data_IF_546408000688
#
_entry.id   IF_546408000688
#
_cell.length_a   1.000
_cell.length_b   1.000
_cell.length_c   1.000
_cell.angle_alpha   90.00
_cell.angle_beta   90.00
_cell.angle_gamma   90.00
#
_symmetry.space_group_name_H-M   'P 1'
#
loop_
_entity.id
_entity.type
_entity.pdbx_description
1 polymer ?
#
# COMPACT_ATOMS: atom_id res chain seq x y z
N UNK A 1 -1.71 5.76 4.76
CA UNK A 1 -2.45 6.53 4.07
C UNK A 1 -4.14 6.80 4.63
N UNK A 2 -4.53 5.27 4.63
CA UNK A 2 -5.86 5.23 5.29
C UNK A 2 -5.87 5.57 6.48
N UNK A 3 -5.42 5.40 7.91
CA UNK A 3 -5.07 6.05 8.57
C UNK A 3 -5.27 7.90 8.93
N UNK A 4 -4.82 8.18 7.42
CA UNK A 4 -5.44 9.91 7.17
C UNK A 4 -6.53 9.93 7.27
N UNK A 5 -7.51 9.36 7.40
CA UNK A 5 -9.14 9.75 7.23
C UNK A 5 -9.72 8.96 7.75
N UNK A 6 -9.20 7.67 8.61
CA UNK A 6 -9.76 6.68 9.30
C UNK A 6 -9.01 6.98 10.60
N UNK A 7 -10.00 6.79 11.79
CA UNK A 7 -9.49 6.83 13.02
C UNK A 7 -9.32 8.17 13.58
N UNK A 8 -9.94 9.20 12.97
CA UNK A 8 -9.81 10.79 13.48
C UNK A 8 -10.66 10.67 14.78
N UNK A 9 -10.02 11.47 15.62
CA UNK A 9 -11.00 12.14 16.91
C UNK A 9 -10.32 13.55 17.10
N UNK A 10 -11.14 14.50 16.86
CA UNK A 10 -11.57 15.46 17.26
C UNK A 10 -10.24 16.00 18.47
N UNK A 11 -9.23 16.73 18.99
CA UNK A 11 -8.77 17.49 20.01
C UNK A 11 -8.58 18.56 20.05
N UNK A 12 -9.68 19.57 19.70
CA UNK A 12 -9.88 20.85 19.81
C UNK A 12 -9.41 21.24 21.31
N UNK A 13 -10.17 20.88 22.34
CA UNK A 13 -10.59 21.56 23.55
C UNK A 13 -9.86 20.54 24.40
N UNK A 14 -10.09 20.75 25.56
CA UNK A 14 -9.03 20.44 26.95
C UNK A 14 -9.64 19.17 27.41
N UNK A 15 -10.90 18.67 27.31
CA UNK A 15 -11.87 17.63 27.33
C UNK A 15 -11.73 16.65 26.29
N UNK A 16 -11.95 17.20 25.12
CA UNK A 16 -11.45 16.22 23.90
C UNK A 16 -9.62 15.51 23.94
N UNK A 17 -9.25 16.09 24.42
CA UNK A 17 -7.87 16.06 24.97
C UNK A 17 -7.37 15.19 25.63
N UNK A 18 -8.69 15.15 27.17
CA UNK A 18 -8.67 14.28 27.92
C UNK A 18 -9.18 13.09 27.75
N UNK A 19 -10.39 13.33 27.20
CA UNK A 19 -10.98 12.03 26.45
C UNK A 19 -9.78 10.83 25.42
N UNK A 20 -9.21 11.25 25.10
CA UNK A 20 -8.34 10.91 23.89
C UNK A 20 -6.91 9.68 24.84
N UNK A 21 -6.76 11.05 25.53
CA UNK A 21 -5.51 10.77 26.41
C UNK A 21 -6.22 9.54 27.43
N UNK A 22 -7.18 9.93 28.04
CA UNK A 22 -7.62 8.47 28.51
C UNK A 22 -8.10 7.18 28.39
N UNK A 23 -8.58 7.14 26.90
CA UNK A 23 -8.78 6.17 26.22
C UNK A 23 -7.57 5.55 25.38
N UNK A 24 -6.33 5.87 25.12
CA UNK A 24 -5.17 5.50 24.56
C UNK A 24 -4.05 5.66 25.61
N UNK A 25 -4.41 5.81 26.67
CA UNK A 25 -3.50 6.13 27.96
C UNK A 25 -2.33 6.76 27.92
N UNK A 26 -2.46 7.68 27.52
CA UNK A 26 -1.63 8.63 26.61
C UNK A 26 -1.01 10.23 27.43
N UNK A 27 0.41 10.29 27.97
CA UNK A 27 0.27 11.65 28.58
C UNK A 27 0.23 12.59 27.62
N UNK A 28 0.23 13.74 28.20
CA UNK A 28 -0.01 15.17 27.28
C UNK A 28 1.56 15.05 26.59
N UNK A 29 2.21 14.94 26.83
CA UNK A 29 3.54 14.74 26.42
C UNK A 29 3.65 14.29 25.09
N UNK A 30 3.68 12.98 25.19
CA UNK A 30 3.33 12.07 24.15
C UNK A 30 2.37 12.17 22.80
N UNK A 31 0.97 12.91 23.54
CA UNK A 31 0.17 13.24 22.77
C UNK A 31 0.00 14.67 21.83
N UNK A 32 1.28 15.62 22.53
CA UNK A 32 1.34 17.08 22.06
C UNK A 32 2.44 16.42 20.83
N UNK A 33 3.78 16.02 21.08
CA UNK A 33 4.61 15.31 20.49
C UNK A 33 4.42 14.41 19.37
N UNK A 34 3.72 12.98 19.27
CA UNK A 34 3.95 12.23 18.32
C UNK A 34 2.20 12.59 17.76
N UNK A 35 1.10 12.52 18.39
CA UNK A 35 -0.40 12.00 17.98
C UNK A 35 -1.04 13.29 17.79
N UNK A 36 -1.49 14.09 18.21
CA UNK A 36 -1.56 15.39 17.79
C UNK A 36 -1.43 16.13 16.46
N UNK A 37 -2.18 15.80 15.53
CA UNK A 37 -2.41 16.92 14.20
C UNK A 37 -3.24 17.65 14.04
N UNK A 38 -2.26 18.97 14.06
CA UNK A 38 -3.66 20.18 13.84
C UNK A 38 -4.50 20.01 15.11
N UNK A 39 -6.32 19.87 14.67
CA UNK A 39 -7.40 19.57 15.59
C UNK A 39 -7.39 18.05 15.84
N UNK A 40 -6.87 17.11 15.08
CA UNK A 40 -7.62 15.70 15.51
C UNK A 40 -6.60 14.70 15.82
N UNK A 41 -6.73 13.77 16.81
CA UNK A 41 -5.71 12.64 16.88
C UNK A 41 -5.05 12.06 15.56
N UNK A 42 -4.25 11.24 15.61
CA UNK A 42 -3.83 10.74 13.67
C UNK A 42 -2.64 9.85 14.17
N UNK A 43 -2.64 8.59 14.23
CA UNK A 43 -2.10 7.61 14.23
C UNK A 43 -0.83 6.96 13.56
N UNK A 44 -0.94 7.92 11.99
CA UNK A 44 -0.09 8.01 10.70
C UNK A 44 0.58 8.86 11.30
N UNK A 45 0.29 10.01 11.83
CA UNK A 45 1.07 11.19 12.41
C UNK A 45 1.66 10.88 13.65
N UNK A 46 1.59 10.27 14.49
CA UNK A 46 2.37 9.50 15.45
C UNK A 46 3.50 8.58 14.68
N UNK A 47 3.39 8.01 14.03
CA UNK A 47 4.12 6.77 13.11
C UNK A 47 5.42 8.05 12.31
N UNK A 48 4.64 9.10 11.43
CA UNK A 48 5.79 9.96 10.97
C UNK A 48 6.44 10.77 11.60
N UNK A 49 6.07 11.18 13.29
CA UNK A 49 6.97 12.34 14.28
C UNK A 49 7.96 11.35 14.60
N UNK A 50 7.45 10.15 15.02
CA UNK A 50 8.62 9.36 15.37
C UNK A 50 9.60 8.97 14.56
N UNK A 51 9.32 8.78 13.79
CA UNK A 51 10.57 8.98 12.45
C UNK A 51 11.55 9.78 12.68
N UNK A 52 10.70 11.18 12.39
CA UNK A 52 11.23 12.66 12.45
C UNK A 52 12.05 13.03 13.57
N UNK A 53 11.70 12.34 14.83
CA UNK A 53 12.18 12.94 16.02
C UNK A 53 13.61 12.14 16.33
N UNK A 54 13.44 10.56 16.50
CA UNK A 54 14.20 9.82 16.37
C UNK A 54 15.34 9.05 15.21
N UNK A 55 14.76 9.52 13.99
CA UNK A 55 15.53 8.64 12.92
C UNK A 55 15.59 9.37 11.74
N UNK A 56 15.64 11.09 11.88
CA UNK A 56 15.75 12.26 11.19
C UNK A 56 14.81 12.73 10.01
N UNK A 57 13.57 11.45 10.24
CA UNK A 57 12.85 11.55 9.01
C UNK A 57 13.24 10.56 7.82
N UNK A 58 13.83 9.43 8.52
CA UNK A 58 13.97 8.28 7.70
C UNK A 58 13.46 7.20 8.32
N UNK A 59 13.54 5.90 7.12
CA UNK A 59 12.36 5.17 7.39
C UNK A 59 11.25 4.46 6.85
N UNK A 60 10.93 5.99 5.88
CA UNK A 60 9.24 5.42 5.46
C UNK A 60 9.61 5.01 3.67
N UNK A 61 8.39 4.31 3.77
CA UNK A 61 8.68 3.20 2.19
C UNK A 61 7.08 3.00 1.90
N UNK A 62 7.12 3.59 0.79
CA UNK A 62 5.94 3.26 -0.12
C UNK A 62 5.68 1.98 -0.93
N UNK A 63 4.49 1.64 -0.80
CA UNK A 63 4.28 -0.29 -1.66
C UNK A 63 4.56 0.21 -3.19
N UNK A 64 4.48 1.18 -3.58
CA UNK A 64 5.22 1.11 -4.90
C UNK A 64 5.96 2.34 -5.57
N UNK A 65 6.63 2.78 -6.67
CA UNK A 65 7.56 4.00 -6.58
C UNK A 65 6.82 5.01 -6.94
N UNK A 66 5.36 4.56 -7.66
CA UNK A 66 4.16 6.05 -8.34
C UNK A 66 3.53 6.03 -6.84
N UNK A 67 3.25 5.09 -5.91
CA UNK A 67 2.52 5.45 -4.87
C UNK A 67 3.26 6.04 -3.26
N UNK A 68 4.61 5.75 -2.90
CA UNK A 68 5.54 6.72 -2.14
C UNK A 68 5.32 7.83 -2.63
N UNK A 69 5.56 8.14 -4.30
CA UNK A 69 5.94 9.88 -4.60
C UNK A 69 4.67 10.28 -4.18
N UNK A 70 3.58 9.59 -4.78
CA UNK A 70 2.11 10.70 -4.69
C UNK A 70 1.88 11.07 -3.22
N UNK A 71 2.18 9.69 -2.25
CA UNK A 71 1.18 10.03 -0.95
C UNK A 71 2.49 11.29 -0.23
N UNK A 72 3.61 11.20 -0.92
CA UNK A 72 4.88 12.54 -0.29
C UNK A 72 4.02 13.73 -0.64
N UNK A 73 3.86 14.09 -1.86
CA UNK A 73 3.32 14.70 -2.58
C UNK A 73 1.85 15.63 -1.96
N UNK A 74 0.94 14.93 -1.78
CA UNK A 74 -0.35 14.98 -1.20
C UNK A 74 -0.50 15.40 0.22
N UNK A 75 0.10 14.67 0.86
CA UNK A 75 -0.30 14.47 2.25
C UNK A 75 0.41 14.83 3.23
N UNK A 76 0.45 16.11 4.13
CA UNK A 76 0.79 16.91 4.79
C UNK A 76 1.77 16.43 6.07
N UNK A 77 1.41 15.22 6.59
CA UNK A 77 2.05 14.56 7.35
C UNK A 77 3.30 13.96 7.27
N UNK A 78 3.75 13.49 6.10
CA UNK A 78 4.73 13.21 5.51
C UNK A 78 5.80 14.33 5.31
N UNK A 79 5.72 15.86 5.11
CA UNK A 79 6.35 16.76 5.08
C UNK A 79 7.71 16.61 6.21
N UNK A 80 7.63 16.17 7.23
CA UNK A 80 8.77 16.37 8.58
C UNK A 80 9.13 14.90 8.34
N UNK A 81 9.20 13.99 7.28
CA UNK A 81 10.54 13.01 6.44
C UNK A 81 11.52 13.55 5.68
N UNK A 82 12.17 13.31 5.37
CA UNK A 82 13.52 13.47 4.64
C UNK A 82 12.85 13.18 3.38
N UNK A 83 12.28 11.58 2.93
CA UNK A 83 11.99 11.20 1.87
C UNK A 83 11.55 9.92 2.20
N UNK A 84 10.49 9.71 1.21
CA UNK A 84 9.43 8.28 1.46
C UNK A 84 10.14 7.80 0.27
N UNK A 85 10.92 6.46 0.24
CA UNK A 85 11.44 5.66 -0.44
C UNK A 85 10.42 4.64 -0.75
N UNK A 86 10.46 3.90 -1.43
CA UNK A 86 9.68 2.67 -2.26
C UNK A 86 10.05 1.10 -1.85
N UNK A 87 9.63 0.42 -1.63
CA UNK A 87 9.41 -1.11 -1.57
C UNK A 87 8.51 -1.80 -2.17
N UNK A 88 8.27 -1.94 -3.32
CA UNK A 88 7.19 -2.81 -4.30
C UNK A 88 7.17 -4.13 -3.15
N UNK A 89 5.89 -4.21 -2.87
CA UNK A 89 5.26 -5.34 -2.86
C UNK A 89 5.46 -6.30 -3.43
N UNK A 90 6.12 -7.90 -2.90
CA UNK A 90 6.51 -8.61 -3.66
C UNK A 90 5.38 -9.32 -4.69
N UNK A 91 5.78 -9.95 -5.54
CA UNK A 91 4.90 -10.69 -6.66
C UNK A 91 4.40 -12.13 -5.59
N UNK A 92 3.94 -12.97 -5.67
CA UNK A 92 3.42 -14.10 -5.34
C UNK A 92 4.33 -15.17 -6.25
N UNK A 93 4.68 -14.87 -7.59
CA UNK A 93 5.60 -15.20 -8.15
C UNK A 93 7.34 -15.32 -7.84
N UNK A 94 7.53 -14.25 -7.21
CA UNK A 94 8.94 -14.15 -6.96
C UNK A 94 9.58 -14.66 -5.89
N UNK A 95 8.74 -16.09 -5.39
CA UNK A 95 9.26 -17.15 -4.48
C UNK A 95 9.86 -18.32 -5.16
N UNK A 96 10.62 -17.78 -6.42
CA UNK A 96 11.51 -18.28 -7.47
C UNK A 96 12.90 -17.89 -6.98
N UNK A 97 14.21 -18.46 -7.47
CA UNK A 97 15.56 -18.17 -7.16
C UNK A 97 15.68 -16.83 -8.36
N UNK A 98 16.07 -16.06 -7.74
CA UNK A 98 16.49 -14.73 -8.31
C UNK A 98 17.55 -15.18 -9.85
N UNK A 99 17.23 -14.69 -10.85
CA UNK A 99 18.03 -14.64 -11.91
C UNK A 99 18.38 -13.22 -12.40
N UNK A 100 19.86 -13.33 -12.67
CA UNK A 100 20.22 -11.89 -13.14
C UNK A 100 19.73 -11.68 -14.78
N UNK A 101 19.86 -12.70 -15.41
CA UNK A 101 19.51 -12.74 -16.65
C UNK A 101 17.81 -12.67 -16.79
N UNK A 102 17.09 -13.44 -16.14
CA UNK A 102 15.65 -12.76 -16.67
C UNK A 102 15.30 -11.37 -16.10
N UNK A 103 15.62 -11.14 -14.75
CA UNK A 103 16.01 -9.75 -14.21
C UNK A 103 16.21 -8.77 -15.87
N UNK A 104 17.30 -8.64 -16.21
CA UNK A 104 17.86 -8.02 -17.37
C UNK A 104 17.21 -8.40 -18.54
N UNK A 105 16.73 -9.61 -19.05
CA UNK A 105 15.78 -9.56 -20.14
C UNK A 105 14.34 -8.64 -20.18
N UNK A 106 13.67 -8.98 -18.82
CA UNK A 106 12.56 -8.10 -18.97
C UNK A 106 12.88 -6.43 -18.82
N UNK A 107 13.82 -6.14 -18.30
CA UNK A 107 14.31 -4.77 -18.58
C UNK A 107 14.46 -4.12 -20.04
N UNK A 108 15.22 -5.47 -20.64
CA UNK A 108 15.13 -4.80 -22.16
C UNK A 108 14.12 -5.15 -23.04
N UNK A 109 13.20 -5.83 -22.49
CA UNK A 109 12.12 -5.85 -23.16
C UNK A 109 12.13 -7.43 -24.31
N UNK A 110 12.87 -8.17 -23.73
CA UNK A 110 13.17 -9.44 -24.68
C UNK A 110 12.64 -10.07 -24.05
N UNK A 111 10.88 -9.71 -23.79
CA UNK A 111 9.61 -10.84 -23.01
C UNK A 111 9.42 -11.58 -24.30
N UNK A 112 9.95 -12.91 -24.40
CA UNK A 112 9.54 -13.63 -25.32
C UNK A 112 7.84 -14.56 -24.82
N UNK A 113 6.61 -14.46 -25.85
CA UNK A 113 5.78 -15.18 -25.95
C UNK A 113 5.88 -16.61 -25.79
N UNK A 114 5.37 -17.50 -24.55
CA UNK A 114 5.52 -19.03 -24.44
C UNK A 114 4.41 -19.08 -25.65
N UNK A 115 4.54 -20.39 -26.62
CA UNK A 115 3.20 -20.76 -27.49
C UNK A 115 2.85 -22.09 -26.54
N UNK A 116 3.45 -22.14 -25.95
CA UNK A 116 2.68 -23.97 -25.58
C UNK A 116 1.64 -23.16 -24.56
N UNK A 117 2.16 -22.64 -23.65
CA UNK A 117 1.17 -21.43 -23.29
C UNK A 117 -0.05 -21.06 -23.54
N UNK A 118 -0.23 -19.88 -24.82
CA UNK A 118 -0.50 -19.52 -25.36
C UNK A 118 -1.81 -20.64 -26.08
N UNK A 119 -1.08 -21.73 -26.42
CA UNK A 119 -2.11 -22.83 -27.26
C UNK A 119 -2.79 -23.33 -26.18
N UNK A 120 -2.27 -23.53 -25.49
CA UNK A 120 -3.38 -23.74 -23.35
C UNK A 120 -4.47 -22.79 -23.53
N UNK A 121 -4.31 -21.69 -23.44
CA UNK A 121 -5.16 -20.48 -23.05
C UNK A 121 -6.34 -20.76 -22.88
N UNK A 122 -6.94 -21.17 -23.92
CA UNK A 122 -8.38 -21.30 -24.51
C UNK A 122 -9.27 -22.72 -23.93
N UNK A 123 -8.17 -23.63 -23.67
CA UNK A 123 -8.77 -24.75 -22.83
C UNK A 123 -9.42 -23.98 -20.83
N UNK A 124 -7.80 -23.48 -20.61
CA UNK A 124 -7.98 -22.74 -19.18
C UNK A 124 -9.40 -21.47 -19.06
N UNK A 125 -9.51 -20.91 -20.10
CA UNK A 125 -10.94 -20.23 -19.97
C UNK A 125 -12.10 -20.83 -20.02
N UNK A 126 -11.78 -21.71 -20.39
CA UNK A 126 -13.38 -22.94 -20.70
C UNK A 126 -13.60 -23.26 -19.40
N UNK A 127 -12.92 -23.87 -18.38
CA UNK A 127 -12.80 -24.44 -17.25
C UNK A 127 -13.01 -23.15 -16.24
N UNK A 128 -12.55 -21.89 -16.35
CA UNK A 128 -13.12 -20.55 -15.74
C UNK A 128 -14.23 -20.34 -15.92
N UNK A 129 -14.92 -20.38 -16.98
CA UNK A 129 -16.70 -20.32 -17.40
C UNK A 129 -17.22 -21.67 -16.69
N UNK A 130 -17.20 -22.93 -16.91
CA UNK A 130 -17.31 -23.47 -15.86
C UNK A 130 -17.27 -23.46 -14.56
N UNK A 131 -15.95 -23.33 -14.24
CA UNK A 131 -16.24 -23.10 -12.52
C UNK A 131 -16.91 -21.96 -12.09
N UNK A 132 -16.87 -20.62 -12.32
CA UNK A 132 -17.88 -19.60 -12.57
C UNK A 132 -19.35 -19.91 -12.65
N UNK A 133 -19.75 -20.63 -13.43
CA UNK A 133 -21.25 -21.24 -13.81
C UNK A 133 -21.76 -20.50 -15.08
N UNK A 134 -20.86 -19.89 -15.65
CA UNK A 134 -21.07 -19.37 -17.12
C UNK A 134 -21.60 -20.03 -18.15
N UNK A 135 -22.12 -20.27 -19.51
CA UNK A 135 -22.07 -20.46 -20.82
C UNK A 135 -20.66 -20.51 -20.77
N UNK A 136 -20.59 -21.77 -21.83
CA UNK A 136 -19.42 -22.37 -22.07
C UNK A 136 -18.72 -21.94 -23.79
N UNK A 137 -18.01 -21.09 -24.08
CA UNK A 137 -18.18 -20.46 -25.14
C UNK A 137 -16.39 -20.33 -25.32
N UNK A 138 -16.32 -21.07 -26.54
CA UNK A 138 -14.77 -20.97 -26.71
C UNK A 138 -14.19 -20.05 -27.76
N UNK A 139 -14.86 -19.20 -28.09
CA UNK A 139 -14.89 -17.66 -28.92
C UNK A 139 -15.22 -16.41 -27.51
N UNK A 140 -15.47 -16.68 -26.50
CA UNK A 140 -15.31 -15.63 -25.50
C UNK A 140 -14.45 -14.67 -24.75
N UNK A 141 -14.68 -13.63 -24.92
CA UNK A 141 -13.43 -12.46 -24.03
C UNK A 141 -13.97 -12.96 -22.54
N UNK A 142 -13.55 -13.40 -21.56
CA UNK A 142 -13.65 -13.34 -20.18
C UNK A 142 -13.00 -12.47 -19.30
N UNK A 143 -13.66 -11.65 -18.76
CA UNK A 143 -13.49 -10.41 -17.68
C UNK A 143 -13.44 -10.48 -16.98
N UNK A 144 -12.45 -10.50 -15.83
CA UNK A 144 -12.18 -11.05 -14.66
C UNK A 144 -11.81 -9.88 -13.72
N UNK A 145 -12.50 -9.94 -12.78
CA UNK A 145 -12.40 -8.86 -11.65
C UNK A 145 -12.18 -9.89 -10.72
N UNK A 146 -10.74 -9.45 -9.99
CA UNK A 146 -10.47 -10.08 -8.66
C UNK A 146 -10.41 -9.22 -7.42
N UNK A 147 -10.90 -9.34 -6.53
CA UNK A 147 -10.95 -8.01 -5.14
C UNK A 147 -11.69 -8.02 -4.10
N UNK A 148 -11.46 -6.99 -3.25
CA UNK A 148 -12.01 -6.80 -2.27
C UNK A 148 -13.60 -6.04 -2.89
N UNK A 149 -14.55 -6.64 -2.81
CA UNK A 149 -15.60 -6.02 -2.92
C UNK A 149 -16.36 -4.66 -1.82
#
# INVERSE_FOLDING_TARGET
HNAEFQGLWPVRTATEREEVQSVFNLSADVMKQYVQFGEVFNLLHAGASYLRIHQRGFGTVGVSKKYGKRSYARYPIFWGLQKVGNLPNPDPSDLGEWSKEQAMAVQRGDVAVDPDYEAGRGALKLQAQEWAGLNQDPDAELFVFVGRW
#
